data_IF_868493767192
#
_entry.id   IF_868493767192
#
_cell.length_a   1.000
_cell.length_b   1.000
_cell.length_c   1.000
_cell.angle_alpha   90.00
_cell.angle_beta   90.00
_cell.angle_gamma   90.00
#
_symmetry.space_group_name_H-M   'P 1'
#
loop_
_entity.id
_entity.type
_entity.pdbx_description
1 polymer ?
#
# COMPACT_ATOMS: atom_id res chain seq x y z
N UNK A 1 -23.89 -6.54 31.44
CA UNK A 1 -24.62 -5.75 32.94
C UNK A 1 -26.08 -6.57 32.73
N UNK A 2 -26.51 -7.05 33.86
CA UNK A 2 -28.08 -7.43 33.70
C UNK A 2 -28.60 -6.24 33.99
N UNK A 3 -29.62 -5.80 33.77
CA UNK A 3 -30.64 -4.44 34.73
C UNK A 3 -31.79 -4.90 34.29
N UNK A 4 -32.69 -4.72 35.69
CA UNK A 4 -33.84 -5.23 35.89
C UNK A 4 -34.91 -3.95 36.03
N UNK A 5 -35.46 -3.70 34.98
CA UNK A 5 -36.52 -2.19 35.34
C UNK A 5 -38.18 -2.69 35.61
N UNK A 6 -38.16 -3.01 37.25
CA UNK A 6 -39.45 -2.80 37.64
C UNK A 6 -40.06 -3.76 38.34
N UNK A 7 -41.06 -3.84 38.66
CA UNK A 7 -41.94 -5.71 39.22
C UNK A 7 -42.55 -5.69 38.03
N UNK A 8 -42.15 -7.00 36.93
CA UNK A 8 -42.76 -7.48 36.02
C UNK A 8 -42.61 -7.42 34.36
N UNK A 9 -41.28 -6.37 34.64
CA UNK A 9 -40.26 -6.60 33.04
C UNK A 9 -39.11 -7.35 33.63
N UNK A 10 -39.24 -8.01 32.30
CA UNK A 10 -38.18 -9.36 31.91
C UNK A 10 -36.45 -8.34 32.23
N UNK A 11 -36.03 -9.63 32.38
CA UNK A 11 -34.00 -9.53 32.72
C UNK A 11 -33.92 -8.85 31.18
N UNK A 12 -33.20 -7.78 30.65
CA UNK A 12 -32.92 -7.06 29.35
C UNK A 12 -31.38 -6.96 29.45
N UNK A 13 -30.41 -7.69 28.07
CA UNK A 13 -29.29 -7.20 28.63
C UNK A 13 -29.41 -5.68 27.17
N UNK A 14 -28.58 -5.27 28.15
CA UNK A 14 -28.13 -3.46 27.90
C UNK A 14 -27.34 -3.74 26.53
N UNK A 15 -27.93 -3.25 25.55
CA UNK A 15 -26.65 -3.36 24.10
C UNK A 15 -25.26 -2.80 24.63
N UNK A 16 -25.21 -2.04 25.30
CA UNK A 16 -23.24 -1.71 25.90
C UNK A 16 -22.35 -2.49 26.65
N UNK A 17 -23.34 -3.76 26.70
CA UNK A 17 -22.89 -4.53 27.39
C UNK A 17 -21.65 -5.85 26.84
N UNK A 18 -20.93 -5.31 25.60
CA UNK A 18 -20.11 -6.02 25.28
C UNK A 18 -18.68 -4.96 25.79
N UNK A 19 -18.48 -5.89 27.49
CA UNK A 19 -17.52 -5.44 27.94
C UNK A 19 -16.32 -6.16 26.82
N UNK A 20 -16.05 -5.54 25.92
CA UNK A 20 -14.67 -5.44 25.01
C UNK A 20 -13.70 -5.18 26.43
N UNK A 21 -12.96 -5.83 26.57
CA UNK A 21 -11.69 -5.50 27.48
C UNK A 21 -10.72 -4.30 27.06
N UNK A 22 -10.94 -3.12 27.40
CA UNK A 22 -10.91 -1.90 27.38
C UNK A 22 -9.16 -2.38 27.22
N UNK A 23 -8.33 -2.91 26.29
CA UNK A 23 -7.05 -3.11 26.09
C UNK A 23 -6.74 -1.85 26.66
N UNK A 24 -5.34 -1.87 27.55
CA UNK A 24 -4.64 -0.65 28.21
C UNK A 24 -4.03 0.00 26.77
N UNK A 25 -3.97 1.05 26.64
CA UNK A 25 -3.52 1.95 25.54
C UNK A 25 -2.19 1.87 25.39
N UNK A 26 -1.17 1.18 24.62
CA UNK A 26 0.39 1.11 24.80
C UNK A 26 1.03 2.88 24.45
N UNK A 27 0.19 3.68 23.61
CA UNK A 27 0.51 4.79 23.13
C UNK A 27 2.07 4.55 22.07
N UNK A 28 1.83 3.67 21.02
CA UNK A 28 2.46 3.30 20.41
C UNK A 28 1.62 2.97 19.36
N UNK A 29 2.41 3.54 17.98
CA UNK A 29 1.84 3.20 16.63
C UNK A 29 3.26 2.73 15.93
N UNK A 30 2.78 1.38 15.37
CA UNK A 30 3.31 0.79 13.87
C UNK A 30 3.38 1.58 12.90
N UNK A 31 4.46 1.83 12.23
CA UNK A 31 4.51 2.30 10.98
C UNK A 31 5.40 1.21 10.19
N UNK A 32 4.88 0.86 9.21
CA UNK A 32 5.33 -0.30 8.35
C UNK A 32 5.76 0.60 7.28
N UNK A 33 7.23 0.71 6.37
CA UNK A 33 7.22 1.26 5.47
C UNK A 33 7.98 0.16 4.15
N UNK A 34 7.92 -0.28 2.93
CA UNK A 34 8.96 -0.42 2.17
C UNK A 34 10.64 0.15 1.98
N UNK A 35 10.34 0.97 2.18
CA UNK A 35 11.54 1.69 1.94
C UNK A 35 12.01 3.15 2.59
N UNK A 36 12.98 3.49 3.45
CA UNK A 36 12.75 4.99 4.41
C UNK A 36 13.84 5.98 3.27
N UNK A 37 14.77 5.39 2.39
CA UNK A 37 15.27 6.28 1.84
C UNK A 37 14.82 6.78 0.38
N UNK A 38 13.73 6.74 0.36
CA UNK A 38 13.14 7.14 -0.45
C UNK A 38 12.48 8.60 -0.62
N UNK A 39 12.81 9.16 -1.46
CA UNK A 39 12.50 10.89 -1.55
C UNK A 39 11.14 11.11 -0.68
N UNK A 40 9.77 10.63 -1.28
CA UNK A 40 8.10 11.02 -0.77
C UNK A 40 8.41 10.37 0.78
N UNK A 41 9.15 9.00 0.99
CA UNK A 41 8.60 8.43 2.01
C UNK A 41 9.02 9.16 3.38
N UNK A 42 10.55 9.85 3.55
CA UNK A 42 10.99 10.57 4.81
C UNK A 42 9.99 11.60 4.89
N UNK A 43 9.45 12.62 4.15
CA UNK A 43 8.39 13.69 4.17
C UNK A 43 7.06 13.04 4.80
N UNK A 44 6.68 11.62 4.42
CA UNK A 44 5.27 11.12 4.76
C UNK A 44 5.58 10.58 6.33
N UNK A 45 6.95 10.07 6.88
CA UNK A 45 6.86 9.20 7.66
C UNK A 45 7.38 10.70 8.77
N UNK A 46 7.97 11.83 8.54
CA UNK A 46 7.98 13.18 9.36
C UNK A 46 6.95 12.98 9.71
N UNK A 47 5.82 13.73 8.92
CA UNK A 47 4.46 14.27 9.25
C UNK A 47 3.68 13.08 10.13
N UNK A 48 3.41 12.24 10.10
CA UNK A 48 3.16 11.18 10.51
C UNK A 48 3.90 11.43 12.18
N UNK A 49 4.92 11.76 12.45
CA UNK A 49 5.83 11.59 14.04
C UNK A 49 4.74 12.47 14.09
N UNK A 50 5.46 13.29 13.95
CA UNK A 50 4.71 15.17 14.01
C UNK A 50 3.38 14.74 14.48
N UNK A 51 2.25 14.59 13.55
CA UNK A 51 1.12 14.34 14.20
C UNK A 51 0.74 13.40 15.03
N UNK A 52 1.17 12.35 15.31
CA UNK A 52 1.36 11.21 16.07
C UNK A 52 1.92 11.67 17.50
N UNK A 53 2.83 12.30 17.55
CA UNK A 53 3.51 13.21 19.15
C UNK A 53 2.61 14.32 19.49
N UNK A 54 1.88 15.05 18.56
CA UNK A 54 1.31 15.83 18.95
C UNK A 54 0.08 15.60 19.79
N UNK A 55 -0.25 14.10 19.38
CA UNK A 55 -1.30 13.33 20.16
C UNK A 55 -1.20 12.55 21.23
N UNK A 56 0.08 12.62 21.54
CA UNK A 56 0.98 11.94 23.13
C UNK A 56 1.47 10.20 22.71
N UNK A 57 1.10 10.16 21.19
CA UNK A 57 1.80 8.92 20.66
C UNK A 57 3.30 8.81 19.97
N UNK A 58 4.29 7.43 20.46
CA UNK A 58 5.08 7.55 19.79
C UNK A 58 4.72 6.78 18.56
N UNK A 59 6.01 6.52 17.56
CA UNK A 59 6.03 5.91 16.90
C UNK A 59 7.10 4.92 17.02
N UNK A 60 6.76 3.56 16.00
CA UNK A 60 7.35 2.43 15.86
C UNK A 60 7.72 1.97 14.56
N UNK A 61 8.96 2.25 13.74
CA UNK A 61 9.23 2.19 12.17
C UNK A 61 9.51 0.86 12.53
N UNK A 62 9.38 0.58 11.47
CA UNK A 62 9.86 -0.94 10.68
C UNK A 62 9.71 -1.30 9.20
N UNK A 63 11.07 -1.42 8.28
CA UNK A 63 11.18 -2.24 7.29
C UNK A 63 11.19 -3.37 6.57
N UNK A 64 10.37 -3.32 5.82
CA UNK A 64 10.03 -4.44 5.06
C UNK A 64 10.79 -4.98 3.73
N UNK A 65 11.33 -3.64 3.50
CA UNK A 65 11.82 -3.83 2.34
C UNK A 65 11.01 -4.42 1.36
N UNK A 66 10.17 -4.27 0.95
CA UNK A 66 9.58 -4.96 -0.02
C UNK A 66 9.28 -6.37 -0.15
N UNK A 67 9.51 -7.03 0.99
CA UNK A 67 9.76 -8.17 1.45
C UNK A 67 8.41 -8.99 2.15
N UNK A 68 7.46 -10.04 1.68
CA UNK A 68 6.75 -11.07 2.38
C UNK A 68 6.92 -11.38 3.57
N UNK A 69 7.90 -11.94 3.41
CA UNK A 69 8.62 -12.56 4.68
C UNK A 69 8.99 -12.03 6.05
N UNK A 70 9.64 -10.35 5.40
CA UNK A 70 9.95 -9.34 7.10
C UNK A 70 8.33 -8.76 7.42
N UNK A 71 7.46 -8.70 6.47
CA UNK A 71 6.45 -7.92 6.33
C UNK A 71 5.62 -8.83 7.68
N UNK A 72 5.62 -10.46 7.34
CA UNK A 72 5.08 -11.56 8.21
C UNK A 72 5.40 -11.51 9.59
N UNK A 73 7.20 -11.44 9.42
CA UNK A 73 7.84 -11.31 11.39
C UNK A 73 7.14 -10.09 11.86
N UNK A 74 6.81 -9.16 11.32
CA UNK A 74 6.93 -7.98 11.48
C UNK A 74 5.10 -8.07 12.33
N UNK A 75 4.30 -8.71 11.56
CA UNK A 75 2.99 -8.74 11.59
C UNK A 75 2.49 -9.78 13.13
N UNK A 76 3.84 -10.91 12.93
CA UNK A 76 3.62 -11.72 13.96
C UNK A 76 3.94 -11.26 15.73
N UNK A 77 5.09 -9.88 14.98
CA UNK A 77 5.61 -9.13 16.27
C UNK A 77 4.80 -8.20 16.95
N UNK A 78 3.65 -8.45 16.24
CA UNK A 78 2.67 -6.97 16.61
C UNK A 78 1.75 -8.06 17.41
N UNK A 79 0.97 -9.10 17.03
CA UNK A 79 -0.01 -10.45 17.38
C UNK A 79 0.50 -10.66 18.11
N UNK A 80 2.06 -10.63 18.28
CA UNK A 80 2.08 -11.70 19.90
C UNK A 80 2.77 -10.60 21.24
N UNK A 81 3.23 -9.76 20.72
CA UNK A 81 3.88 -8.55 21.85
C UNK A 81 2.51 -7.50 22.25
N UNK A 82 1.87 -7.39 21.36
CA UNK A 82 0.48 -6.09 21.42
C UNK A 82 0.55 -4.88 21.84
N UNK A 83 1.99 -4.73 21.39
CA UNK A 83 2.53 -3.12 21.96
C UNK A 83 2.25 -2.03 21.48
N UNK A 84 1.49 -2.15 20.15
CA UNK A 84 0.93 -0.89 19.38
C UNK A 84 -0.44 -0.90 19.49
N UNK A 85 -1.43 0.43 19.54
CA UNK A 85 -2.64 1.12 19.80
C UNK A 85 -2.95 1.05 18.01
N UNK A 86 -2.55 1.01 17.27
CA UNK A 86 -3.02 1.03 15.40
C UNK A 86 -1.41 0.78 14.44
N UNK A 87 -1.94 0.68 13.09
CA UNK A 87 -0.58 0.19 12.52
C UNK A 87 -1.12 1.30 11.06
N UNK A 88 0.07 1.82 10.80
CA UNK A 88 -0.09 2.75 9.47
C UNK A 88 1.14 2.07 8.29
N UNK A 89 0.37 1.36 7.62
CA UNK A 89 1.32 0.31 6.75
C UNK A 89 1.68 0.42 5.10
N UNK A 90 2.20 0.71 4.89
CA UNK A 90 2.53 0.65 3.16
C UNK A 90 2.85 -1.04 2.82
N UNK A 91 1.64 -1.36 1.74
CA UNK A 91 1.69 -2.86 1.63
C UNK A 91 2.46 -3.34 1.09
N UNK A 92 3.46 -4.96 1.45
CA UNK A 92 4.82 -5.07 0.45
C UNK A 92 3.89 -5.79 -0.77
N UNK A 93 4.64 -5.70 -1.69
CA UNK A 93 4.12 -6.81 -3.18
C UNK A 93 3.02 -6.69 -3.30
N UNK A 94 2.16 -5.12 -3.13
CA UNK A 94 0.77 -4.78 -3.58
C UNK A 94 -0.02 -5.35 -4.76
N UNK A 95 1.02 -5.67 -5.71
CA UNK A 95 0.60 -6.29 -7.52
C UNK A 95 0.77 -7.51 -6.86
N UNK A 96 1.03 -8.11 -5.87
CA UNK A 96 0.70 -9.74 -5.77
C UNK A 96 0.13 -10.22 -5.35
N UNK A 97 -0.56 -11.58 -5.02
CA UNK A 97 -1.11 -12.43 -3.72
C UNK A 97 -0.37 -12.41 -3.00
N UNK A 98 -1.09 -11.54 -1.39
CA UNK A 98 -0.26 -11.72 -0.38
C UNK A 98 -0.49 -12.67 0.74
N UNK A 99 0.02 -13.51 1.35
CA UNK A 99 0.14 -14.89 2.30
C UNK A 99 -0.12 -14.44 3.35
N UNK A 100 0.38 -12.91 3.84
CA UNK A 100 -0.14 -12.50 5.15
C UNK A 100 -0.95 -11.75 5.40
N UNK A 101 -2.47 -11.84 4.49
CA UNK A 101 -3.39 -10.74 4.83
C UNK A 101 -4.59 -11.79 6.18
N UNK A 102 -3.97 -12.57 6.18
CA UNK A 102 -4.81 -13.23 7.13
C UNK A 102 -4.58 -12.76 8.56
N UNK A 103 -2.86 -11.92 8.93
CA UNK A 103 -2.53 -11.43 9.58
C UNK A 103 -3.07 -10.37 10.08
N UNK A 104 -3.08 -9.70 9.27
CA UNK A 104 -3.59 -8.52 9.40
C UNK A 104 -4.92 -8.84 9.63
N UNK A 105 -6.07 -9.68 9.25
CA UNK A 105 -7.45 -9.59 9.28
C UNK A 105 -7.10 -10.24 10.91
N UNK A 106 -6.36 -11.18 11.23
CA UNK A 106 -6.35 -10.98 12.82
C UNK A 106 -5.51 -10.28 13.72
N UNK A 107 -5.27 -9.14 13.20
CA UNK A 107 -4.95 -8.08 14.09
C UNK A 107 -5.98 -6.83 13.84
N UNK A 108 -6.54 -6.60 13.34
CA UNK A 108 -7.92 -6.46 13.10
C UNK A 108 -9.19 -6.53 14.03
N UNK A 109 -9.46 -7.47 13.93
CA UNK A 109 -10.24 -8.65 14.73
C UNK A 109 -9.57 -8.41 16.26
N UNK A 110 -8.15 -8.11 16.97
CA UNK A 110 -8.36 -7.65 18.19
C UNK A 110 -8.13 -6.33 18.26
N UNK A 111 -8.96 -5.99 17.23
CA UNK A 111 -9.28 -4.05 18.03
C UNK A 111 -8.01 -3.35 17.51
N UNK A 112 -7.32 -3.48 16.41
CA UNK A 112 -5.94 -2.58 16.21
C UNK A 112 -6.04 -2.23 15.16
N UNK A 113 -6.95 -1.18 14.49
CA UNK A 113 -7.13 -0.45 13.53
C UNK A 113 -5.32 -0.36 12.63
N UNK A 114 -5.87 -0.73 11.60
CA UNK A 114 -4.84 -0.99 10.16
C UNK A 114 -5.28 0.18 9.21
N UNK A 115 -4.21 1.28 8.68
CA UNK A 115 -4.72 1.56 7.73
C UNK A 115 -3.28 1.65 6.96
N UNK A 116 -3.83 1.93 5.44
CA UNK A 116 -2.62 1.56 4.23
C UNK A 116 -2.56 3.13 3.50
N UNK A 117 -1.34 3.20 3.20
CA UNK A 117 -0.39 4.12 2.45
C UNK A 117 0.00 4.01 1.06
N UNK A 118 -0.20 4.68 0.78
CA UNK A 118 0.48 4.43 -0.86
C UNK A 118 -0.07 3.95 -1.77
N UNK A 119 -0.64 2.58 -1.02
CA UNK A 119 -1.07 1.36 -1.63
C UNK A 119 -2.32 0.43 -0.33
N UNK A 120 -2.61 -0.54 -1.36
CA UNK A 120 -3.32 -1.04 -0.04
C UNK A 120 -4.05 -2.89 -0.77
N UNK A 121 -4.12 -3.40 0.15
CA UNK A 121 -4.81 -5.02 -0.43
C UNK A 121 -6.44 -4.64 -0.67
N UNK A 122 -7.00 -5.24 -2.03
CA UNK A 122 -8.66 -5.30 -1.91
C UNK A 122 -9.00 -6.10 -1.56
N UNK A 123 -8.28 -7.59 -0.69
CA UNK A 123 -8.82 -8.33 -0.44
C UNK A 123 -9.13 -8.01 1.63
N UNK A 124 -8.74 -6.76 1.89
CA UNK A 124 -8.66 -6.07 3.30
C UNK A 124 -9.61 -4.92 3.05
N UNK A 125 -10.97 -5.32 3.87
CA UNK A 125 -11.69 -3.92 4.45
C UNK A 125 -11.13 -2.86 5.41
N UNK A 126 -9.92 -2.86 5.11
CA UNK A 126 -9.22 -1.39 5.85
C UNK A 126 -9.33 -0.15 4.90
N UNK A 127 -9.39 1.49 5.99
CA UNK A 127 -9.16 2.32 5.13
C UNK A 127 -7.69 2.87 4.41
N UNK A 128 -7.57 3.15 3.74
CA UNK A 128 -6.15 3.87 2.70
C UNK A 128 -6.56 5.28 2.22
N UNK A 129 -5.01 5.76 2.38
CA UNK A 129 -4.80 7.15 1.40
C UNK A 129 -3.44 6.52 0.44
N UNK A 130 -4.28 6.98 -0.86
CA UNK A 130 -3.43 6.36 -2.10
C UNK A 130 -3.97 7.44 -3.34
N UNK A 131 -2.69 7.57 -4.24
CA UNK A 131 -3.02 8.43 -5.38
C UNK A 131 -3.96 7.69 -6.00
N UNK A 132 -4.84 7.96 -7.54
CA UNK A 132 -5.42 7.75 -8.41
C UNK A 132 -4.24 7.41 -9.21
N UNK A 133 -3.50 6.12 -8.97
CA UNK A 133 -2.85 5.60 -10.24
C UNK A 133 -3.28 5.19 -11.35
N UNK A 134 -4.33 5.17 -11.46
CA UNK A 134 -4.97 4.58 -13.01
C UNK A 134 -4.98 6.39 -13.78
N UNK A 135 -5.59 7.58 -12.59
CA UNK A 135 -5.34 8.39 -13.59
C UNK A 135 -4.13 8.90 -14.16
N UNK A 136 -3.80 8.74 -13.10
CA UNK A 136 -1.89 9.10 -13.31
C UNK A 136 -1.17 8.59 -14.39
N UNK A 137 -1.31 7.53 -14.83
CA UNK A 137 -1.03 6.60 -15.76
C UNK A 137 -1.53 7.17 -16.83
N UNK A 138 -2.85 7.34 -16.64
CA UNK A 138 -3.64 8.09 -18.23
C UNK A 138 -3.06 9.32 -18.25
N UNK A 139 -3.08 10.22 -17.71
CA UNK A 139 -2.82 11.88 -17.68
C UNK A 139 -0.94 11.76 -18.32
N UNK A 140 -0.24 10.95 -17.64
CA UNK A 140 0.88 11.24 -18.19
C UNK A 140 0.77 10.45 -19.73
N UNK A 141 0.33 9.51 -20.20
CA UNK A 141 -0.06 9.25 -21.75
C UNK A 141 -0.50 9.95 -22.53
N UNK A 142 -2.07 10.34 -21.98
CA UNK A 142 -2.61 11.38 -22.71
C UNK A 142 -1.60 12.95 -23.20
N UNK A 143 -0.54 13.47 -22.28
CA UNK A 143 0.02 14.35 -22.48
C UNK A 143 1.57 13.84 -22.92
N UNK A 144 1.37 13.22 -23.56
CA UNK A 144 2.74 12.35 -24.60
C UNK A 144 1.94 12.56 -26.12
N UNK A 145 0.67 11.67 -25.56
CA UNK A 145 -0.01 11.88 -26.97
C UNK A 145 -0.21 13.31 -27.60
N UNK A 146 -0.82 14.44 -27.10
CA UNK A 146 -0.73 15.35 -26.98
C UNK A 146 0.35 16.50 -27.51
N UNK A 147 1.50 16.01 -27.09
CA UNK A 147 2.89 16.38 -27.68
C UNK A 147 2.43 15.75 -28.93
N UNK A 148 1.94 14.93 -29.36
CA UNK A 148 2.19 14.38 -31.23
C UNK A 148 3.19 12.93 -31.03
N UNK A 149 3.41 12.30 -30.18
CA UNK A 149 3.96 10.74 -29.85
C UNK A 149 2.45 9.87 -29.90
N UNK A 150 3.13 8.74 -30.61
CA UNK A 150 2.68 7.47 -30.66
C UNK A 150 2.93 6.13 -30.93
N UNK A 151 4.23 6.19 -30.86
CA UNK A 151 5.15 5.09 -30.42
C UNK A 151 5.32 4.94 -29.28
N UNK A 152 4.69 5.43 -28.46
CA UNK A 152 4.86 5.19 -26.40
C UNK A 152 5.39 3.81 -25.79
N UNK A 153 6.40 4.00 -25.26
CA UNK A 153 7.02 3.17 -24.33
C UNK A 153 6.32 3.16 -22.86
N UNK A 154 6.24 2.23 -21.89
CA UNK A 154 6.03 2.18 -20.75
C UNK A 154 6.79 1.03 -19.69
N UNK A 155 7.34 2.06 -18.55
CA UNK A 155 8.14 0.94 -17.65
C UNK A 155 6.87 0.60 -16.35
N UNK A 156 6.86 -0.11 -15.71
CA UNK A 156 5.79 -0.64 -14.76
C UNK A 156 6.62 -1.77 -13.68
N UNK A 157 6.22 -1.44 -12.49
CA UNK A 157 6.33 -2.24 -11.36
C UNK A 157 5.75 -3.10 -11.40
N UNK A 158 5.95 -4.46 -11.63
CA UNK A 158 4.97 -5.28 -11.83
C UNK A 158 4.63 -6.25 -10.03
N UNK A 159 5.50 -6.35 -9.35
CA UNK A 159 5.34 -6.30 -7.51
C UNK A 159 4.74 -5.41 -6.49
N UNK A 160 3.97 -4.08 -7.66
CA UNK A 160 3.47 -3.10 -6.82
C UNK A 160 1.71 -3.10 -7.37
N UNK A 161 1.13 -2.62 -6.85
CA UNK A 161 -0.52 -2.39 -6.86
C UNK A 161 -0.47 -1.04 -8.06
N UNK A 162 0.41 -0.26 -7.34
CA UNK A 162 0.73 1.52 -8.25
C UNK A 162 0.90 0.82 -9.89
N UNK A 163 1.88 -0.24 -10.25
CA UNK A 163 2.37 0.04 -11.37
C UNK A 163 1.11 -0.99 -12.29
N UNK A 164 0.41 -2.21 -11.93
CA UNK A 164 -0.28 -2.08 -12.26
C UNK A 164 -1.97 -1.38 -12.53
N UNK A 165 -1.90 -0.42 -11.95
CA UNK A 165 -3.12 1.02 -11.97
C UNK A 165 -3.00 1.84 -12.97
N UNK A 166 -1.87 1.98 -12.91
CA UNK A 166 -0.56 2.96 -13.91
C UNK A 166 -0.69 2.57 -15.54
N UNK A 167 -0.67 1.53 -15.74
CA UNK A 167 -0.68 0.62 -16.49
C UNK A 167 -2.30 0.41 -17.31
N UNK A 168 -2.80 0.09 -16.21
CA UNK A 168 -4.95 -0.06 -17.08
C UNK A 168 -5.00 1.40 -17.57
N UNK A 169 -4.07 2.82 -16.89
CA UNK A 169 -4.56 4.31 -17.51
C UNK A 169 -3.68 4.37 -18.62
N UNK A 170 -2.56 3.71 -18.76
CA UNK A 170 -1.75 3.63 -19.90
C UNK A 170 -2.08 3.45 -21.05
N UNK A 171 -3.08 1.86 -21.10
CA UNK A 171 -3.46 1.18 -22.11
C UNK A 171 -5.57 2.01 -22.52
N UNK A 172 -5.57 2.97 -21.63
CA UNK A 172 -6.88 3.41 -21.64
C UNK A 172 -6.65 4.44 -22.31
N UNK A 173 -5.79 5.70 -21.90
CA UNK A 173 -4.98 6.63 -23.06
C UNK A 173 -4.88 6.22 -24.39
N UNK A 174 -4.22 4.95 -24.37
CA UNK A 174 -4.04 5.06 -25.83
C UNK A 174 -5.27 4.07 -26.92
N UNK A 175 -6.13 3.49 -26.10
CA UNK A 175 -7.35 2.71 -26.68
C UNK A 175 -7.88 4.30 -27.14
N UNK A 176 -8.44 5.40 -26.24
CA UNK A 176 -9.12 6.31 -26.57
C UNK A 176 -8.57 7.18 -27.60
N UNK A 177 -7.48 7.26 -27.90
CA UNK A 177 -6.55 7.91 -28.54
C UNK A 177 -6.24 7.35 -30.46
N UNK A 178 -7.19 5.88 -30.28
CA UNK A 178 -6.87 4.66 -31.40
C UNK A 178 -5.24 3.84 -31.45
N UNK A 179 -4.41 4.65 -31.02
CA UNK A 179 -3.30 4.21 -30.42
C UNK A 179 -3.22 2.47 -30.79
N UNK A 180 -2.58 2.13 -31.68
CA UNK A 180 -2.53 0.36 -31.40
C UNK A 180 -1.25 0.04 -29.97
N UNK A 181 -2.11 -0.87 -29.20
CA UNK A 181 -1.69 -1.54 -28.00
C UNK A 181 -0.34 -2.73 -28.44
N UNK A 182 1.09 -2.32 -27.84
CA UNK A 182 2.17 -3.23 -28.36
C UNK A 182 2.77 -4.07 -27.07
N UNK A 183 2.40 -4.90 -26.77
CA UNK A 183 3.37 -5.64 -25.66
C UNK A 183 4.80 -5.25 -25.30
N UNK A 184 5.17 -5.45 -26.69
CA UNK A 184 6.83 -5.16 -26.63
C UNK A 184 7.72 -4.10 -26.17
N UNK A 185 6.26 -2.86 -25.88
CA UNK A 185 6.43 -1.65 -25.70
C UNK A 185 6.47 -1.03 -24.66
N UNK A 186 5.93 -2.56 -23.46
CA UNK A 186 5.61 -2.47 -22.23
C UNK A 186 6.83 -3.19 -21.48
N UNK A 187 7.07 -2.64 -20.45
CA UNK A 187 8.30 -3.04 -19.73
C UNK A 187 8.21 -3.45 -17.96
N UNK A 188 7.93 -4.32 -17.52
CA UNK A 188 7.50 -4.77 -16.29
C UNK A 188 8.99 -4.99 -15.57
N UNK A 189 9.05 -4.21 -14.35
CA UNK A 189 10.25 -4.50 -13.35
C UNK A 189 9.97 -4.68 -11.86
N UNK A 190 10.69 -5.15 -11.68
CA UNK A 190 10.26 -5.64 -9.59
C UNK A 190 11.38 -5.34 -9.25
N UNK A 191 10.95 -5.16 -7.97
CA UNK A 191 11.90 -4.95 -6.72
C UNK A 191 13.15 -5.51 -6.56
N UNK A 192 13.77 -6.90 -7.08
CA UNK A 192 15.24 -7.41 -7.50
C UNK A 192 15.41 -6.94 -8.38
N UNK A 193 14.82 -6.43 -9.49
CA UNK A 193 15.63 -5.84 -10.58
C UNK A 193 16.09 -4.14 -10.61
N UNK A 194 15.39 -3.83 -9.96
CA UNK A 194 15.60 -2.70 -8.92
C UNK A 194 16.84 -2.57 -8.56
N UNK A 195 17.14 -3.78 -6.93
CA UNK A 195 18.33 -3.79 -6.62
C UNK A 195 19.28 -4.34 -6.50
N UNK A 196 19.10 -5.02 -7.78
CA UNK A 196 20.44 -6.30 -7.89
C UNK A 196 21.17 -5.94 -9.14
N UNK A 197 20.27 -4.86 -10.01
CA UNK A 197 20.69 -3.98 -11.21
C UNK A 197 21.08 -3.04 -11.03
N UNK A 198 22.71 -3.24 -11.23
CA UNK A 198 23.80 -1.48 -11.54
C UNK A 198 22.68 -1.10 -12.58
N UNK A 199 21.90 -0.47 -12.56
CA UNK A 199 20.82 0.43 -13.30
C UNK A 199 21.90 0.68 -14.38
N UNK A 200 23.30 1.12 -14.30
CA UNK A 200 24.20 1.92 -15.21
C UNK A 200 24.85 0.46 -16.08
N UNK A 201 24.88 -0.87 -15.58
CA UNK A 201 25.08 -1.84 -17.08
C UNK A 201 24.78 -2.19 -17.37
N UNK A 202 23.05 -2.69 -16.93
CA UNK A 202 22.43 -3.86 -17.23
C UNK A 202 21.11 -3.03 -17.87
N UNK A 203 20.60 -1.70 -17.58
CA UNK A 203 19.66 -1.12 -18.68
C UNK A 203 19.65 -1.44 -19.83
N UNK A 204 20.88 -1.93 -20.50
CA UNK A 204 21.00 -1.81 -22.35
C UNK A 204 19.49 -2.68 -22.56
N UNK A 205 19.26 -3.59 -21.91
CA UNK A 205 17.94 -4.49 -22.17
C UNK A 205 16.53 -3.87 -22.41
N UNK A 206 16.35 -2.96 -21.46
CA UNK A 206 15.50 -1.87 -21.65
C UNK A 206 15.19 -1.41 -22.56
N UNK A 207 16.48 -0.40 -23.10
CA UNK A 207 17.02 0.20 -24.10
C UNK A 207 16.59 -0.49 -25.59
N UNK A 208 16.81 -1.52 -25.35
CA UNK A 208 16.69 -2.60 -26.73
C UNK A 208 14.88 -2.55 -26.94
N UNK A 209 14.44 -2.94 -25.98
CA UNK A 209 13.37 -2.99 -25.69
C UNK A 209 12.25 -1.94 -26.14
N UNK A 210 12.35 -0.99 -25.47
CA UNK A 210 11.72 0.43 -26.20
C UNK A 210 12.73 1.43 -27.45
N UNK A 211 13.16 0.81 -28.35
CA UNK A 211 13.86 1.45 -29.53
C UNK A 211 12.62 1.08 -30.80
N UNK A 212 13.03 2.27 -30.75
CA UNK A 212 12.10 3.16 -32.13
C UNK A 212 11.05 3.71 -31.21
N UNK A 213 10.76 3.96 -29.93
CA UNK A 213 9.62 4.35 -29.43
C UNK A 213 10.33 6.18 -29.47
N UNK A 214 9.14 7.01 -29.20
CA UNK A 214 9.54 8.53 -29.54
C UNK A 214 9.31 9.42 -28.03
N UNK A 215 8.53 8.42 -27.58
CA UNK A 215 8.16 8.70 -25.76
C UNK A 215 8.36 7.61 -24.89
N UNK A 216 8.40 7.96 -23.47
CA UNK A 216 8.31 6.99 -22.48
C UNK A 216 7.92 7.14 -20.79
#
# INVERSE_FOLDING_TARGET
>A
VLEKEGRGSGTYIKESGIIGVRRKKTMQIAVMTTFVQEYIFSGIIQEIENKMSHAGYGIQISITNNSVEKERFILKSILDKKRVDGIIAEPTKSGLPNPNLDLYRQIMEQGIPVIFINSYYPELKAPHVSLDDKMAGKMATEYLIQCGHREIAAIFKADDGQGHRRYAGYIEALMEADIRIKDERVVWIDTEDVRNRNMREESSWILRRIQGCTAC
#
